data_IF_741205648177
#
_entry.id   IF_741205648177
#
_cell.length_a   1.000
_cell.length_b   1.000
_cell.length_c   1.000
_cell.angle_alpha   90.00
_cell.angle_beta   90.00
_cell.angle_gamma   90.00
#
_symmetry.space_group_name_H-M   'P 1'
#
loop_
_entity.id
_entity.type
_entity.pdbx_description
1 polymer ?
#
# COMPACT_ATOMS: atom_id res chain seq x y z
N UNK A 1 -10.96 35.44 -7.71
CA UNK A 1 -10.22 35.03 -7.26
C UNK A 1 -9.76 34.44 -5.86
N UNK A 2 -10.72 33.29 -5.58
CA UNK A 2 -10.46 32.33 -4.60
C UNK A 2 -9.74 31.35 -4.31
N UNK A 3 -8.76 32.15 -3.08
CA UNK A 3 -7.23 30.83 -3.21
C UNK A 3 -8.22 29.54 -2.63
N UNK A 4 -7.42 28.64 -2.80
CA UNK A 4 -7.87 27.05 -2.49
C UNK A 4 -7.08 26.93 -0.33
N UNK A 5 -8.80 26.54 -0.36
CA UNK A 5 -8.01 26.09 1.21
C UNK A 5 -7.18 25.26 1.27
N UNK A 6 -6.33 25.16 2.02
CA UNK A 6 -5.76 23.94 2.56
C UNK A 6 -6.43 24.00 3.56
N UNK A 7 -7.28 22.16 3.50
CA UNK A 7 -7.60 21.34 4.82
C UNK A 7 -6.57 21.24 5.61
N UNK A 8 -7.12 21.51 6.99
CA UNK A 8 -6.04 21.91 8.67
C UNK A 8 -5.50 20.23 8.72
N UNK A 9 -4.34 20.57 8.45
CA UNK A 9 -3.56 19.53 9.06
C UNK A 9 -3.96 18.87 10.39
N UNK A 10 -3.86 17.67 10.37
CA UNK A 10 -4.65 16.66 11.35
C UNK A 10 -3.35 16.76 12.42
N UNK A 11 -3.85 17.22 13.44
CA UNK A 11 -2.87 17.73 14.60
C UNK A 11 -2.30 16.11 15.36
N UNK A 12 -2.57 15.12 14.54
CA UNK A 12 -2.00 13.81 15.08
C UNK A 12 -0.69 13.97 14.16
N UNK A 13 0.35 13.19 15.03
CA UNK A 13 1.78 12.62 14.29
C UNK A 13 1.48 11.50 12.71
N UNK A 14 2.50 11.46 12.35
CA UNK A 14 2.15 10.72 10.53
C UNK A 14 2.10 9.51 11.10
N UNK A 15 0.66 8.54 10.28
CA UNK A 15 0.22 7.42 10.46
C UNK A 15 0.97 6.69 9.80
N UNK A 16 2.15 6.30 9.26
CA UNK A 16 3.23 5.67 9.08
C UNK A 16 4.72 6.52 8.41
N UNK A 17 5.45 6.07 9.24
CA UNK A 17 6.98 6.59 9.07
C UNK A 17 7.83 5.52 9.15
N UNK A 18 9.11 5.73 8.05
CA UNK A 18 10.01 4.77 7.57
C UNK A 18 11.12 6.04 8.02
N UNK A 19 12.37 5.04 9.39
CA UNK A 19 13.23 5.88 9.26
C UNK A 19 14.61 5.03 9.18
N UNK A 20 15.55 5.52 8.42
CA UNK A 20 16.73 5.38 7.71
C UNK A 20 16.66 3.88 7.52
N UNK A 21 15.69 3.54 7.03
CA UNK A 21 15.44 1.76 6.79
C UNK A 21 16.64 1.10 5.28
N UNK A 22 17.27 0.44 6.23
CA UNK A 22 18.35 -0.73 4.89
C UNK A 22 17.64 -2.14 4.95
N UNK A 23 17.97 -2.40 3.69
CA UNK A 23 17.95 -4.14 3.54
C UNK A 23 18.73 -4.80 2.87
N UNK A 24 19.46 -5.25 3.40
CA UNK A 24 20.11 -6.90 2.37
C UNK A 24 19.74 -7.79 2.08
N UNK A 25 20.32 -8.86 1.60
CA UNK A 25 19.55 -10.09 1.16
C UNK A 25 21.57 -10.52 0.76
N UNK A 26 21.60 -10.83 1.93
CA UNK A 26 23.16 -11.90 1.74
C UNK A 26 24.06 -10.25 1.87
N UNK A 27 25.09 -10.58 0.59
CA UNK A 27 25.98 -8.90 0.33
C UNK A 27 25.13 -7.93 -0.72
N UNK A 28 24.36 -7.96 -1.49
CA UNK A 28 23.17 -7.38 -2.00
C UNK A 28 22.52 -6.21 -1.19
N UNK A 29 22.91 -4.97 -1.05
CA UNK A 29 21.62 -3.90 -0.34
C UNK A 29 20.96 -3.23 -1.20
N UNK A 30 19.45 -3.96 -1.41
CA UNK A 30 18.79 -3.16 -2.01
C UNK A 30 17.81 -1.92 -1.36
N UNK A 31 17.92 -1.57 -0.27
CA UNK A 31 17.54 -0.66 0.38
C UNK A 31 18.77 0.29 1.38
N UNK A 32 18.68 1.47 0.90
CA UNK A 32 20.01 1.96 1.46
C UNK A 32 19.65 3.50 2.12
N UNK A 33 18.80 3.07 3.43
CA UNK A 33 18.75 4.46 4.00
C UNK A 33 17.20 5.05 3.78
N UNK A 34 16.50 4.43 3.30
CA UNK A 34 15.07 5.41 3.04
C UNK A 34 14.36 5.85 4.12
N UNK A 35 13.97 7.35 4.07
CA UNK A 35 13.38 7.88 5.05
C UNK A 35 12.11 8.90 4.72
N UNK A 36 10.72 8.42 5.25
CA UNK A 36 10.00 9.32 4.79
C UNK A 36 8.92 9.07 6.17
N UNK A 37 7.68 10.25 5.61
CA UNK A 37 6.70 9.95 6.82
C UNK A 37 5.35 10.53 6.13
N UNK A 38 4.03 9.84 6.17
CA UNK A 38 2.77 9.40 5.50
C UNK A 38 1.86 9.87 7.04
N UNK A 39 1.07 11.23 6.66
CA UNK A 39 0.05 11.60 6.89
C UNK A 39 -1.24 10.60 6.77
N UNK A 40 -2.18 10.73 7.87
CA UNK A 40 -3.15 10.15 7.91
C UNK A 40 -4.28 10.71 6.38
N UNK A 41 -5.06 9.96 6.09
CA UNK A 41 -5.75 10.55 5.29
C UNK A 41 -4.92 10.92 3.52
N UNK A 42 -3.23 10.51 3.53
CA UNK A 42 -2.56 10.75 2.25
C UNK A 42 -2.20 10.13 1.30
N UNK A 43 -2.16 9.98 -0.03
CA UNK A 43 -1.53 9.42 -0.80
C UNK A 43 0.00 9.39 -1.28
N UNK A 44 0.80 8.73 -0.91
CA UNK A 44 1.96 8.25 -1.49
C UNK A 44 2.16 7.77 -2.35
N UNK A 45 2.87 8.00 -3.70
CA UNK A 45 3.03 7.04 -4.46
C UNK A 45 4.73 6.78 -4.83
N UNK A 46 5.24 5.79 -5.03
CA UNK A 46 6.75 5.34 -5.67
C UNK A 46 6.78 5.02 -6.43
N UNK A 47 7.68 5.79 -7.35
CA UNK A 47 7.89 5.29 -8.90
C UNK A 47 9.34 4.93 -8.86
N UNK A 48 9.61 4.32 -9.59
CA UNK A 48 10.87 4.21 -10.16
C UNK A 48 11.30 2.83 -11.24
N UNK A 49 12.43 2.17 -12.03
CA UNK A 49 12.63 1.41 -12.43
C UNK A 49 12.75 0.22 -11.92
N UNK A 50 12.62 -1.39 -12.76
CA UNK A 50 12.65 -2.29 -12.36
C UNK A 50 14.01 -2.57 -11.16
N UNK A 51 13.84 -2.92 -10.06
CA UNK A 51 14.97 -3.62 -9.23
C UNK A 51 15.73 -2.65 -8.01
N UNK A 52 14.44 -0.77 -8.53
CA UNK A 52 14.93 0.21 -7.65
C UNK A 52 14.87 -0.15 -6.21
N UNK A 53 14.12 -1.28 -5.79
CA UNK A 53 13.83 -1.49 -4.45
C UNK A 53 12.17 -1.21 -3.63
N UNK A 54 11.69 -1.02 -4.75
CA UNK A 54 10.33 -0.28 -4.51
C UNK A 54 9.15 -1.79 -3.67
N UNK A 55 9.17 -2.74 -4.23
CA UNK A 55 8.39 -4.27 -3.95
C UNK A 55 8.84 -4.50 -2.29
N UNK A 56 10.28 -4.36 -1.90
CA UNK A 56 10.86 -4.57 -1.06
C UNK A 56 10.76 -3.44 0.05
N UNK A 57 10.26 -2.03 -0.18
CA UNK A 57 10.25 -1.09 0.68
C UNK A 57 8.92 -1.60 1.18
N UNK A 58 8.11 -1.65 0.27
CA UNK A 58 6.03 -2.09 0.70
C UNK A 58 6.34 -3.62 1.85
N UNK A 59 6.78 -4.43 1.50
CA UNK A 59 7.62 -5.51 2.43
C UNK A 59 8.19 -5.54 3.82
N UNK A 60 8.84 -4.01 3.64
CA UNK A 60 9.92 -3.38 4.75
C UNK A 60 8.78 -3.11 5.34
N UNK A 61 7.84 -1.65 5.04
CA UNK A 61 6.68 -0.95 5.57
C UNK A 61 5.60 -1.94 6.43
N UNK A 62 5.16 -3.20 6.16
CA UNK A 62 4.31 -4.32 6.83
C UNK A 62 5.13 -5.40 7.61
N UNK A 63 5.99 -5.39 7.04
CA UNK A 63 7.53 -6.00 7.96
C UNK A 63 6.87 -7.30 7.38
N UNK A 64 6.59 -7.75 6.25
CA UNK A 64 6.75 -8.79 5.51
C UNK A 64 8.35 -9.02 5.50
N UNK A 65 9.14 -8.63 5.31
CA UNK A 65 11.18 -8.60 5.36
C UNK A 65 10.96 -7.61 6.10
N UNK A 66 11.72 -8.19 7.47
CA UNK A 66 12.27 -7.15 8.39
C UNK A 66 13.95 -6.50 8.10
N UNK A 67 13.45 -5.52 8.10
CA UNK A 67 14.93 -4.10 7.70
C UNK A 67 16.00 -4.79 8.26
N UNK A 68 17.28 -4.48 7.25
CA UNK A 68 18.19 -5.04 8.17
C UNK A 68 18.78 -3.78 9.33
N UNK A 69 18.39 -3.05 8.75
CA UNK A 69 18.81 -2.03 9.92
C UNK A 69 17.66 -0.62 10.08
N UNK A 70 17.20 0.54 10.43
CA UNK A 70 16.32 1.56 10.61
C UNK A 70 14.71 1.00 11.22
N UNK A 71 14.39 1.85 10.71
CA UNK A 71 12.62 1.34 12.24
C UNK A 71 11.33 1.60 10.87
N UNK A 72 10.23 1.18 11.19
CA UNK A 72 9.36 1.44 10.11
C UNK A 72 8.19 1.73 11.60
N UNK A 73 7.19 2.67 11.73
CA UNK A 73 6.58 2.98 12.70
C UNK A 73 4.86 2.84 12.09
N UNK A 74 4.08 2.33 12.68
CA UNK A 74 2.56 2.72 12.51
C UNK A 74 1.82 3.09 13.87
N UNK A 75 0.93 4.48 13.46
CA UNK A 75 0.32 5.24 14.45
C UNK A 75 1.72 5.59 15.52
N UNK A 76 2.81 5.91 15.72
CA UNK A 76 3.67 6.08 16.24
C UNK A 76 4.07 4.52 17.28
N UNK A 77 3.49 3.47 16.81
CA UNK A 77 3.98 2.38 17.25
C UNK A 77 4.90 1.57 16.68
N UNK A 78 6.31 1.99 16.81
CA UNK A 78 7.63 0.55 16.12
C UNK A 78 6.85 -0.70 15.77
N UNK A 79 7.01 -0.94 14.67
CA UNK A 79 7.09 -2.18 14.15
C UNK A 79 8.44 -3.24 13.85
N UNK A 80 8.35 -4.82 14.55
CA UNK A 80 9.22 -5.36 14.64
C UNK A 80 10.10 -5.43 15.96
N UNK A 81 9.36 -4.08 16.53
CA UNK A 81 10.69 -3.85 17.93
C UNK A 81 9.79 -3.50 18.70
N UNK A 82 10.27 -3.75 19.92
CA UNK A 82 9.49 -3.87 21.82
C UNK A 82 10.66 -2.61 22.52
N UNK A 83 9.86 -1.38 22.76
CA UNK A 83 10.93 -0.67 24.16
C UNK A 83 10.03 -1.24 24.96
N UNK A 84 11.80 -1.59 26.16
CA UNK A 84 11.09 -1.59 27.25
C UNK A 84 11.21 -0.91 28.81
N UNK A 85 10.53 -0.60 29.67
CA UNK A 85 10.63 0.42 30.17
C UNK A 85 11.55 1.08 30.63
N UNK A 86 12.57 0.47 30.85
CA UNK A 86 14.16 0.91 31.04
C UNK A 86 14.90 2.00 29.40
N UNK A 87 14.25 1.57 28.38
CA UNK A 87 14.09 2.59 26.94
C UNK A 87 14.87 1.42 26.16
N UNK A 88 15.48 -0.01 26.50
CA UNK A 88 16.19 -1.10 25.96
C UNK A 88 15.28 -1.50 24.71
N UNK A 89 15.98 -1.37 23.44
CA UNK A 89 14.73 -2.01 21.98
C UNK A 89 15.43 -3.66 22.24
N UNK A 90 14.32 -4.34 22.32
CA UNK A 90 14.34 -5.51 21.47
C UNK A 90 13.40 -6.22 20.62
N UNK A 91 13.21 -7.55 19.82
CA UNK A 91 12.24 -8.34 18.85
C UNK A 91 11.26 -7.76 19.66
N UNK A 92 10.21 -7.95 18.82
CA UNK A 92 8.91 -7.92 19.46
C UNK A 92 8.63 -9.18 19.08
N UNK A 93 7.35 -9.63 20.20
CA UNK A 93 6.71 -11.23 19.78
C UNK A 93 5.86 -11.12 18.67
N UNK A 94 6.32 -12.38 18.04
CA UNK A 94 5.66 -12.66 16.44
C UNK A 94 4.05 -12.36 16.76
N UNK A 95 3.21 -12.52 17.64
CA UNK A 95 1.89 -12.24 17.72
C UNK A 95 1.00 -10.80 17.95
N UNK A 96 2.32 -9.52 18.40
CA UNK A 96 2.69 -8.23 18.31
C UNK A 96 2.57 -8.07 16.63
N UNK A 97 2.98 -8.35 16.19
CA UNK A 97 3.82 -7.89 15.14
C UNK A 97 2.67 -7.94 14.01
N UNK A 98 2.03 -9.55 14.10
CA UNK A 98 0.57 -9.86 13.42
C UNK A 98 -0.15 -9.11 13.98
N UNK A 99 -0.58 -8.59 14.95
CA UNK A 99 -1.58 -7.52 15.39
C UNK A 99 -1.01 -6.46 14.56
N UNK A 100 0.06 -5.78 15.08
CA UNK A 100 0.10 -4.51 13.97
C UNK A 100 0.00 -4.74 12.76
N UNK A 101 0.03 -5.93 11.86
CA UNK A 101 0.34 -5.86 10.49
C UNK A 101 -0.79 -6.23 9.94
N UNK A 102 -2.00 -6.55 10.74
CA UNK A 102 -3.27 -6.52 10.75
C UNK A 102 -3.88 -5.56 10.47
N UNK A 103 -3.25 -4.34 10.93
CA UNK A 103 -3.90 -2.40 10.52
C UNK A 103 -2.97 -2.14 9.42
N UNK A 104 -2.31 -3.02 8.61
CA UNK A 104 -2.09 -2.71 7.38
C UNK A 104 -2.31 -3.44 6.53
N UNK A 105 -3.26 -2.93 5.29
CA UNK A 105 -3.69 -4.09 3.82
C UNK A 105 -2.22 -4.04 3.38
N UNK A 106 -2.50 -4.50 2.34
CA UNK A 106 -1.32 -5.10 1.45
C UNK A 106 -2.07 -5.57 0.31
N UNK A 107 -2.27 -5.07 -1.44
CA UNK A 107 -2.63 -5.81 -2.69
C UNK A 107 -1.03 -5.59 -3.11
N UNK A 108 -1.18 -7.16 -3.52
CA UNK A 108 -0.02 -7.35 -4.76
C UNK A 108 -0.19 -7.43 -6.01
N UNK A 109 0.61 -7.33 -6.75
CA UNK A 109 0.39 -7.71 -8.20
C UNK A 109 0.41 -8.56 -8.67
N UNK A 110 0.29 -9.82 -7.76
CA UNK A 110 -0.64 -11.45 -8.01
C UNK A 110 -1.49 -10.67 -6.72
N UNK A 111 -2.77 -11.60 -7.60
CA UNK A 111 -3.92 -11.55 -6.39
C UNK A 111 -4.22 -12.16 -5.26
N UNK A 112 -2.88 -13.35 -5.40
CA UNK A 112 -3.27 -14.36 -4.19
C UNK A 112 -4.29 -14.51 -3.61
N UNK A 113 -5.71 -14.83 -4.35
CA UNK A 113 -6.82 -15.44 -4.23
C UNK A 113 -6.40 -16.78 -3.50
N UNK A 114 -7.28 -17.60 -2.63
CA UNK A 114 -7.36 -18.44 -1.76
C UNK A 114 -8.35 -19.65 -3.54
N UNK A 115 -7.93 -20.14 -4.12
CA UNK A 115 -8.96 -20.77 -5.48
C UNK A 115 -9.73 -21.41 -4.71
N UNK A 116 -9.54 -22.25 -4.24
CA UNK A 116 -11.01 -23.31 -3.11
C UNK A 116 -11.71 -22.42 -2.30
N UNK A 117 -11.64 -20.91 -2.30
CA UNK A 117 -12.85 -19.99 -1.36
C UNK A 117 -13.39 -19.30 -3.04
N UNK A 118 -14.96 -18.84 -2.20
CA UNK A 118 -15.69 -18.04 -3.03
C UNK A 118 -14.79 -16.56 -3.04
N UNK A 119 -15.14 -15.49 -3.77
CA UNK A 119 -14.76 -14.15 -3.46
C UNK A 119 -15.33 -13.75 -1.78
N UNK A 120 -16.70 -13.85 -1.74
CA UNK A 120 -16.98 -14.01 -0.22
C UNK A 120 -16.29 -14.11 0.61
N UNK A 121 -15.53 -15.57 0.67
CA UNK A 121 -15.31 -16.37 1.74
C UNK A 121 -13.63 -15.84 1.47
N UNK A 122 -12.98 -15.08 0.68
CA UNK A 122 -12.18 -14.55 0.62
C UNK A 122 -11.79 -13.22 0.96
N UNK A 123 -12.40 -12.21 0.83
CA UNK A 123 -13.03 -11.36 1.96
C UNK A 123 -13.48 -11.82 3.55
N UNK A 124 -13.74 -12.44 3.89
CA UNK A 124 -14.39 -13.24 5.22
C UNK A 124 -13.16 -13.66 5.74
N UNK A 125 -12.70 -14.61 5.54
CA UNK A 125 -11.62 -15.37 5.99
C UNK A 125 -11.17 -14.48 7.32
N UNK A 126 -10.25 -13.47 7.01
CA UNK A 126 -9.06 -12.98 8.08
C UNK A 126 -9.97 -12.54 9.04
N UNK A 127 -11.37 -12.04 8.70
CA UNK A 127 -12.28 -11.30 9.39
C UNK A 127 -12.71 -11.85 10.79
N UNK A 128 -12.89 -14.01 10.31
CA UNK A 128 -13.11 -15.03 10.76
C UNK A 128 -11.72 -15.44 11.62
N UNK A 129 -10.81 -15.54 11.24
CA UNK A 129 -9.28 -16.01 12.23
C UNK A 129 -8.87 -15.19 12.72
N UNK A 130 -8.62 -13.88 12.05
CA UNK A 130 -8.04 -12.88 12.68
C UNK A 130 -8.78 -11.88 14.16
N UNK A 131 -9.57 -11.55 13.41
CA UNK A 131 -10.67 -10.53 14.22
C UNK A 131 -11.94 -11.19 15.01
N UNK A 132 -12.14 -12.79 15.01
CA UNK A 132 -12.74 -13.60 16.10
C UNK A 132 -14.21 -13.21 15.33
N UNK A 133 -14.61 -12.39 14.17
CA UNK A 133 -16.10 -11.94 13.88
C UNK A 133 -16.81 -13.48 13.92
N UNK A 134 -18.16 -13.68 14.37
CA UNK A 134 -18.90 -14.41 13.66
C UNK A 134 -19.17 -14.58 12.39
N UNK A 135 -19.66 -15.43 11.92
CA UNK A 135 -19.52 -15.72 10.74
C UNK A 135 -20.76 -15.02 9.65
N UNK A 136 -21.74 -15.03 10.49
CA UNK A 136 -22.72 -13.67 9.86
C UNK A 136 -22.56 -12.42 9.86
N UNK A 137 -21.63 -12.26 10.88
CA UNK A 137 -21.49 -10.55 10.71
C UNK A 137 -20.03 -10.42 9.69
N UNK A 138 -19.75 -11.61 9.78
CA UNK A 138 -18.43 -11.34 8.54
C UNK A 138 -18.47 -11.41 6.78
N UNK A 139 -20.01 -11.95 7.47
CA UNK A 139 -20.64 -12.25 6.07
C UNK A 139 -21.28 -11.14 5.49
N UNK A 140 -22.27 -10.17 6.18
CA UNK A 140 -22.60 -8.73 6.06
C UNK A 140 -21.52 -8.09 5.63
N UNK A 141 -20.47 -7.89 6.14
CA UNK A 141 -19.26 -6.99 6.57
C UNK A 141 -18.45 -7.74 5.25
N UNK A 142 -17.99 -8.29 4.59
CA UNK A 142 -17.93 -9.30 3.44
C UNK A 142 -18.68 -8.69 2.23
N UNK A 143 -19.83 -8.81 2.32
CA UNK A 143 -20.73 -8.25 0.98
C UNK A 143 -21.12 -6.69 1.27
N UNK A 144 -21.01 -6.20 2.14
CA UNK A 144 -20.55 -4.65 2.15
C UNK A 144 -19.38 -4.10 1.18
N UNK A 145 -18.43 -4.95 1.84
CA UNK A 145 -16.86 -4.69 1.46
C UNK A 145 -16.56 -5.27 -0.36
N UNK A 146 -17.41 -6.09 -0.91
CA UNK A 146 -17.22 -6.51 -2.11
C UNK A 146 -18.86 -5.22 -3.13
N UNK A 147 -19.30 -4.86 -2.13
CA UNK A 147 -20.04 -3.93 -2.99
C UNK A 147 -19.73 -2.45 -3.40
N UNK A 148 -18.34 -2.35 -1.99
CA UNK A 148 -17.65 -1.33 -2.27
C UNK A 148 -16.64 -1.33 -3.49
N UNK A 149 -16.22 -2.23 -4.27
CA UNK A 149 -15.44 -2.83 -5.51
C UNK A 149 -16.28 -2.98 -6.36
N UNK A 150 -17.77 -2.97 -6.47
CA UNK A 150 -18.37 -3.18 -7.72
C UNK A 150 -18.44 -5.02 -7.71
N UNK A 151 -18.40 -5.42 -6.59
CA UNK A 151 -18.84 -6.94 -6.61
C UNK A 151 -19.44 -7.99 -6.14
N UNK A 152 -20.57 -7.56 -5.28
CA UNK A 152 -21.54 -7.47 -5.07
C UNK A 152 -21.92 -8.74 -5.42
N UNK A 153 -22.32 -9.07 -6.67
CA UNK A 153 -23.16 -10.00 -7.62
C UNK A 153 -22.35 -10.85 -7.86
N UNK A 154 -21.11 -11.26 -7.71
CA UNK A 154 -20.11 -12.35 -7.87
C UNK A 154 -19.25 -12.73 -6.28
N UNK A 155 -20.37 -12.46 -5.08
CA UNK A 155 -19.74 -12.74 -4.00
C UNK A 155 -19.86 -13.97 -3.79
N UNK A 156 -20.22 -15.26 -4.52
CA UNK A 156 -20.66 -16.44 -4.59
C UNK A 156 -19.53 -17.25 -5.77
N UNK A 157 -18.83 -16.53 -6.36
CA UNK A 157 -18.09 -16.98 -7.80
C UNK A 157 -16.58 -17.29 -7.33
N UNK A 158 -16.15 -18.66 -7.75
CA UNK A 158 -14.90 -18.81 -7.62
C UNK A 158 -14.25 -18.19 -8.34
N UNK A 159 -12.20 -17.70 -7.98
CA UNK A 159 -11.48 -17.28 -8.64
C UNK A 159 -11.33 -17.61 -9.85
N UNK A 160 -11.31 -18.64 -10.34
CA UNK A 160 -11.54 -19.12 -11.97
C UNK A 160 -12.74 -18.84 -12.69
N UNK A 161 -13.71 -18.07 -12.59
CA UNK A 161 -14.87 -17.58 -12.74
C UNK A 161 -14.54 -15.68 -13.13
N UNK A 162 -13.83 -15.36 -12.40
CA UNK A 162 -13.36 -14.08 -12.35
C UNK A 162 -12.42 -13.32 -13.51
N UNK A 163 -12.57 -12.40 -13.85
CA UNK A 163 -11.53 -11.63 -14.49
C UNK A 163 -10.30 -11.29 -14.08
N UNK A 164 -9.43 -11.36 -14.29
CA UNK A 164 -7.79 -11.02 -13.94
C UNK A 164 -8.64 -9.23 -12.57
N UNK A 165 -9.15 -8.51 -13.54
CA UNK A 165 -9.52 -7.28 -12.86
C UNK A 165 -10.41 -7.25 -11.49
N UNK A 166 -11.32 -8.84 -11.98
CA UNK A 166 -12.13 -8.61 -10.50
C UNK A 166 -11.57 -9.71 -9.73
N UNK A 167 -10.47 -10.09 -10.07
CA UNK A 167 -9.95 -10.69 -9.10
C UNK A 167 -8.88 -9.91 -8.53
N UNK A 168 -8.38 -8.84 -8.57
CA UNK A 168 -7.45 -7.74 -8.04
C UNK A 168 -8.89 -7.00 -7.27
N UNK A 169 -9.98 -7.04 -7.70
CA UNK A 169 -11.31 -5.96 -6.49
C UNK A 169 -11.31 -7.16 -6.15
N UNK A 170 -11.09 -8.17 -5.54
CA UNK A 170 -11.74 -9.12 -4.38
C UNK A 170 -10.16 -9.11 -3.29
N UNK A 171 -9.14 -9.16 -4.29
CA UNK A 171 -7.40 -8.62 -2.87
C UNK A 171 -8.00 -7.73 -2.53
N UNK A 172 -8.40 -6.56 -3.53
CA UNK A 172 -8.73 -4.76 -2.80
C UNK A 172 -9.35 -4.90 -1.66
N UNK A 173 -10.58 -5.59 -1.89
CA UNK A 173 -11.70 -5.96 -0.81
C UNK A 173 -11.58 -6.93 0.52
N UNK A 174 -10.32 -8.16 0.08
CA UNK A 174 -10.13 -8.98 1.46
C UNK A 174 -9.33 -8.15 2.29
N UNK A 175 -8.34 -6.66 1.68
CA UNK A 175 -7.62 -6.02 2.62
C UNK A 175 -8.27 -5.06 3.20
N UNK A 176 -9.58 -4.32 2.37
CA UNK A 176 -10.18 -2.88 3.08
C UNK A 176 -10.80 -3.69 3.97
N UNK A 177 -11.55 -5.10 4.28
CA UNK A 177 -12.43 -5.78 5.07
C UNK A 177 -11.82 -5.70 6.43
N UNK A 178 -10.36 -6.19 6.47
CA UNK A 178 -9.69 -5.31 7.76
C UNK A 178 -10.03 -4.31 8.39
N UNK A 179 -10.56 -3.47 7.85
CA UNK A 179 -10.26 -1.94 8.25
C UNK A 179 -8.85 -1.20 8.75
N UNK A 180 -7.67 -1.48 7.53
CA UNK A 180 -6.92 -1.24 7.95
C UNK A 180 -6.64 0.42 8.16
N UNK A 181 -5.14 1.00 8.86
CA UNK A 181 -5.10 2.08 8.83
C UNK A 181 -4.33 2.94 7.66
N UNK A 182 -3.59 1.96 6.83
CA UNK A 182 -2.77 2.28 5.58
C UNK A 182 -3.06 0.70 4.86
N UNK A 183 -3.10 1.47 3.41
CA UNK A 183 -3.30 0.48 2.53
C UNK A 183 -1.94 0.33 1.52
N UNK A 184 -1.45 -0.39 1.10
CA UNK A 184 0.26 -0.56 0.86
C UNK A 184 -0.50 -1.88 -0.67
N UNK A 185 -0.15 -0.71 -2.03
CA UNK A 185 -0.30 -1.52 -3.23
C UNK A 185 0.99 -1.59 -3.91
N UNK A 186 1.44 -2.85 -4.52
CA UNK A 186 2.89 -3.10 -5.04
C UNK A 186 2.68 -3.59 -6.00
N UNK A 187 2.29 -2.73 -6.91
CA UNK A 187 1.60 -2.98 -8.79
C UNK A 187 0.75 -3.60 -9.40
N UNK A 188 -0.56 -3.02 -8.25
CA UNK A 188 -1.38 -3.77 -8.69
C UNK A 188 -2.34 -3.79 -10.06
N UNK A 189 -2.23 -3.65 -10.34
CA UNK A 189 -2.18 -3.05 -12.12
C UNK A 189 -1.43 -3.78 -13.10
N UNK A 190 -0.28 -4.12 -12.80
CA UNK A 190 0.77 -4.83 -13.64
C UNK A 190 0.48 -5.84 -14.31
N UNK A 191 -0.41 -6.62 -13.68
CA UNK A 191 -0.65 -8.28 -14.45
C UNK A 191 -2.17 -8.13 -14.74
N UNK A 192 -2.54 -6.92 -15.46
CA UNK A 192 -3.77 -7.14 -16.26
C UNK A 192 -3.66 -6.33 -17.40
N UNK A 193 -4.64 -6.59 -18.27
CA UNK A 193 -4.89 -5.82 -19.40
C UNK A 193 -5.74 -4.48 -19.69
N UNK A 194 -5.17 -3.56 -19.97
CA UNK A 194 -5.06 -2.32 -20.08
C UNK A 194 -6.80 -1.87 -19.68
N UNK A 195 -7.88 -2.94 -20.61
CA UNK A 195 -9.14 -2.57 -20.22
C UNK A 195 -9.82 -2.94 -19.21
N UNK A 196 -9.19 -3.93 -17.91
CA UNK A 196 -9.05 -3.99 -16.80
C UNK A 196 -8.42 -3.32 -16.02
N UNK A 197 -7.42 -2.88 -16.29
CA UNK A 197 -6.71 -1.68 -15.37
C UNK A 197 -7.40 -0.58 -14.95
N UNK A 198 -8.21 0.14 -15.51
CA UNK A 198 -9.34 1.16 -15.86
C UNK A 198 -10.23 0.87 -14.26
N UNK A 199 -10.95 -0.29 -14.52
CA UNK A 199 -11.64 -0.68 -13.14
C UNK A 199 -11.24 -1.15 -12.02
N UNK A 200 -10.29 -1.32 -11.77
CA UNK A 200 -8.65 -1.21 -10.89
C UNK A 200 -8.56 0.29 -10.28
N UNK A 201 -8.16 0.98 -11.00
CA UNK A 201 -7.79 2.44 -10.92
C UNK A 201 -8.87 3.06 -10.41
N UNK A 202 -9.83 2.98 -11.01
CA UNK A 202 -10.93 3.11 -10.30
C UNK A 202 -11.55 3.28 -9.12
N UNK A 203 -11.57 2.40 -8.26
CA UNK A 203 -11.75 2.05 -6.92
C UNK A 203 -10.66 2.29 -6.18
N UNK A 204 -9.39 2.54 -6.21
CA UNK A 204 -7.90 2.80 -5.89
C UNK A 204 -8.49 4.70 -5.77
N UNK A 205 -8.86 5.45 -6.80
CA UNK A 205 -9.40 6.72 -6.88
C UNK A 205 -10.83 7.15 -5.27
N UNK A 206 -11.64 6.26 -6.15
CA UNK A 206 -12.80 6.19 -4.74
C UNK A 206 -11.98 5.86 -3.28
N UNK A 207 -11.10 5.05 -2.95
CA UNK A 207 -10.31 5.03 -1.78
C UNK A 207 -9.43 6.44 -1.59
N UNK A 208 -8.94 6.70 -2.53
CA UNK A 208 -8.38 7.85 -2.18
C UNK A 208 -8.99 9.32 -1.78
N UNK A 209 -10.29 9.63 -2.54
CA UNK A 209 -11.23 10.35 -1.88
C UNK A 209 -12.13 9.99 -0.69
N UNK A 210 -12.04 9.09 -0.70
CA UNK A 210 -12.53 8.70 1.26
C UNK A 210 -11.74 9.12 2.06
N UNK A 211 -10.09 9.64 2.19
CA UNK A 211 -9.50 9.40 2.63
C UNK A 211 -8.44 8.15 3.42
N UNK A 212 -8.51 7.31 2.63
CA UNK A 212 -7.82 6.65 3.02
C UNK A 212 -6.38 6.75 2.73
N UNK A 213 -5.53 6.55 4.00
CA UNK A 213 -4.11 6.41 3.78
C UNK A 213 -3.00 5.38 2.57
N UNK A 214 -2.72 5.87 1.73
CA UNK A 214 -2.16 4.57 0.83
C UNK A 214 -1.00 4.96 0.59
N UNK A 215 0.11 3.84 0.54
CA UNK A 215 1.65 4.03 -0.29
C UNK A 215 1.38 2.92 -1.53
N UNK A 216 1.38 3.91 -3.05
CA UNK A 216 0.73 3.27 -3.97
C UNK A 216 2.41 2.98 -4.80
N UNK A 217 2.86 1.44 -4.87
CA UNK A 217 3.79 1.52 -6.28
C UNK A 217 2.87 0.90 -7.44
N UNK A 218 3.68 2.07 -8.76
CA UNK A 218 2.81 1.73 -10.29
C UNK A 218 3.65 2.38 -11.31
N UNK A 219 3.39 1.60 -12.24
CA UNK A 219 3.86 2.42 -13.48
C UNK A 219 2.32 2.95 -14.50
N UNK A 220 1.33 3.45 -13.47
CA UNK A 220 0.12 4.01 -14.15
C UNK A 220 0.69 5.59 -13.76
N UNK A 221 1.37 6.48 -14.93
CA UNK A 221 1.85 7.72 -14.46
C UNK A 221 0.54 8.80 -14.07
N UNK A 222 -0.26 8.27 -15.34
CA UNK A 222 -1.47 9.22 -15.25
C UNK A 222 -2.35 9.48 -14.07
N UNK A 223 -2.87 8.25 -13.26
CA UNK A 223 -2.91 8.08 -11.99
C UNK A 223 -2.03 8.50 -11.18
N UNK A 224 -1.03 8.26 -11.24
CA UNK A 224 -0.16 8.64 -9.96
C UNK A 224 -0.49 10.25 -9.80
N UNK A 225 -0.19 11.06 -11.01
CA UNK A 225 -0.48 12.50 -11.23
C UNK A 225 -1.69 12.94 -10.46
N UNK A 226 -2.73 11.95 -10.73
CA UNK A 226 -4.45 12.45 -10.27
C UNK A 226 -4.17 12.32 -8.74
N UNK A 227 -3.76 11.30 -7.65
CA UNK A 227 -4.61 11.03 -6.98
C UNK A 227 -3.11 11.26 -6.22
N UNK A 228 -2.01 11.42 -6.10
CA UNK A 228 -0.97 11.08 -4.74
C UNK A 228 -1.10 12.97 -4.49
N UNK A 229 -0.50 12.85 -2.63
CA UNK A 229 -0.35 14.34 -2.27
C UNK A 229 1.01 14.54 -2.40
N UNK A 230 1.90 13.38 -2.77
CA UNK A 230 3.25 13.20 -2.58
C UNK A 230 4.39 12.09 -3.68
N UNK A 231 5.33 12.30 -4.30
CA UNK A 231 5.63 10.78 -4.89
C UNK A 231 6.93 11.52 -4.64
N UNK A 232 7.39 10.20 -4.33
CA UNK A 232 9.09 9.44 -4.07
C UNK A 232 9.50 8.89 -5.72
N UNK A 233 10.69 9.30 -6.07
CA UNK A 233 11.23 8.33 -7.71
C UNK A 233 12.35 7.28 -6.71
N UNK A 234 12.55 6.40 -6.39
CA UNK A 234 13.39 5.45 -6.37
C UNK A 234 14.11 5.00 -7.08
N UNK A 235 15.24 5.09 -6.84
CA UNK A 235 16.60 4.87 -7.89
C UNK A 235 17.69 3.95 -6.97
N UNK A 236 18.20 3.11 -7.41
CA UNK A 236 19.12 2.00 -6.63
C UNK A 236 19.39 2.26 -4.98
N UNK A 237 17.96 1.85 -4.79
CA UNK A 237 17.68 1.81 -3.46
C UNK A 237 17.76 2.77 -2.46
N UNK A 238 17.71 4.19 -3.10
CA UNK A 238 17.81 5.25 -2.91
C UNK A 238 16.54 6.12 -3.07
N UNK A 239 16.18 7.17 -2.29
CA UNK A 239 15.45 8.44 -2.61
C UNK A 239 16.11 9.28 -3.22
N UNK A 240 15.47 9.36 -4.70
CA UNK A 240 16.56 10.33 -5.73
C UNK A 240 15.70 11.77 -5.93
N UNK A 241 14.41 11.86 -6.06
CA UNK A 241 13.37 12.80 -6.05
C UNK A 241 12.07 12.48 -4.89
N UNK A 242 11.81 13.52 -4.02
CA UNK A 242 10.70 13.41 -3.10
C UNK A 242 10.04 14.83 -3.36
N UNK A 243 8.78 14.86 -3.57
CA UNK A 243 7.97 16.38 -4.23
C UNK A 243 6.21 16.03 -4.32
N UNK A 244 5.72 17.17 -4.93
CA UNK A 244 4.49 16.89 -5.53
C UNK A 244 4.40 16.43 -6.65
N UNK A 245 3.21 16.31 -7.07
CA UNK A 245 3.01 15.73 -8.40
C UNK A 245 3.27 16.42 -9.51
N UNK A 246 3.49 18.08 -9.14
CA UNK A 246 3.62 19.14 -9.73
C UNK A 246 5.69 19.13 -9.98
N UNK A 247 6.07 19.30 -8.90
CA UNK A 247 7.41 18.51 -8.74
C UNK A 247 8.27 17.20 -9.03
N UNK A 248 7.49 16.47 -9.13
CA UNK A 248 7.72 15.43 -9.74
C UNK A 248 7.88 15.16 -11.48
N UNK A 249 6.41 14.98 -11.43
CA UNK A 249 6.20 14.50 -12.83
C UNK A 249 5.99 16.34 -14.05
N UNK A 250 6.27 16.97 -13.36
CA UNK A 250 5.82 18.42 -15.04
C UNK A 250 7.64 18.80 -14.83
N UNK A 251 8.20 19.17 -13.24
CA UNK A 251 9.42 20.29 -12.67
C UNK A 251 10.51 19.07 -12.00
N UNK A 252 10.96 18.13 -12.90
CA UNK A 252 11.64 17.25 -12.27
C UNK A 252 13.02 17.84 -12.01
N UNK A 253 13.43 17.84 -10.96
CA UNK A 253 15.03 18.29 -10.43
C UNK A 253 15.88 17.20 -10.97
N UNK A 254 15.99 16.06 -10.50
CA UNK A 254 16.87 15.21 -10.47
C UNK A 254 16.65 14.50 -12.20
N UNK A 255 18.50 14.56 -12.86
CA UNK A 255 18.24 14.28 -14.43
C UNK A 255 17.67 12.58 -13.93
N UNK A 256 18.21 11.76 -13.64
CA UNK A 256 17.97 10.58 -13.26
C UNK A 256 16.16 10.40 -13.63
N UNK A 257 15.47 11.09 -12.51
CA UNK A 257 13.82 11.24 -12.79
C UNK A 257 13.02 11.52 -13.92
N UNK A 258 13.92 12.65 -14.50
CA UNK A 258 13.58 13.18 -15.83
C UNK A 258 13.54 12.38 -16.95
N UNK A 259 15.00 11.45 -17.03
CA UNK A 259 15.10 10.26 -18.67
C UNK A 259 13.81 9.59 -17.63
N UNK A 260 13.96 8.53 -16.29
CA UNK A 260 12.85 7.96 -16.12
C UNK A 260 11.78 8.01 -16.94
N UNK A 261 10.65 9.57 -16.38
CA UNK A 261 9.44 9.96 -17.38
C UNK A 261 9.24 9.89 -18.32
N UNK A 262 10.75 10.38 -19.10
CA UNK A 262 10.41 10.72 -20.70
C UNK A 262 10.48 9.21 -21.52
N UNK A 263 11.21 8.26 -20.43
CA UNK A 263 10.80 6.48 -21.20
C UNK A 263 9.47 6.00 -20.76
N UNK A 264 8.95 6.21 -19.16
CA UNK A 264 7.47 5.70 -18.80
C UNK A 264 6.58 6.47 -19.89
N UNK A 265 6.21 7.77 -20.06
CA UNK A 265 5.71 8.25 -20.77
C UNK A 265 5.36 7.96 -22.32
N UNK A 266 6.75 7.89 -22.69
CA UNK A 266 6.42 7.48 -24.36
C UNK A 266 5.78 5.78 -25.17
#
# INVERSE_FOLDING_TARGET
MIAPTLSPASTGGPILRCSNVRKSFGANEVLRGISFEIPAGSVLTIIGASGSGKSTLLRCLNHLEQPTSGEVYLDGEPMGVRIKPNGTRVPDKAANIARKRAQIGMVFQQFNLWPHMTALQNVTEALIQVKGLDRAKAADLGRNTLAKVNLLEKADDYPARLSGGQQQRVAIARALAMAPKVMLFDEATSSLDPELTGEVLEVMRQLAQEGMTMVVVTHEMGFAREVSDRVIFLHEGQIDQDGTPEEVFVKPTSERCRRFLSSALS
#
